data_IF_639577219439
#
_entry.id   IF_639577219439
#
_cell.length_a   1.000
_cell.length_b   1.000
_cell.length_c   1.000
_cell.angle_alpha   90.00
_cell.angle_beta   90.00
_cell.angle_gamma   90.00
#
_symmetry.space_group_name_H-M   'P 1'
#
loop_
_entity.id
_entity.type
_entity.pdbx_description
1 polymer ?
#
# COMPACT_ATOMS: atom_id res chain seq x y z
N UNK A 1 -26.69 -0.30 -9.13
CA UNK A 1 -25.95 0.96 -10.56
C UNK A 1 -24.40 0.52 -10.48
N UNK A 2 -23.76 0.12 -11.48
CA UNK A 2 -22.94 0.08 -11.27
C UNK A 2 -22.45 1.74 -11.48
N UNK A 3 -21.45 2.13 -10.64
CA UNK A 3 -20.66 3.38 -10.96
C UNK A 3 -19.86 2.82 -11.61
N UNK A 4 -19.57 4.38 -12.73
CA UNK A 4 -19.00 3.94 -13.49
C UNK A 4 -17.08 4.01 -12.75
N UNK A 5 -16.42 3.36 -12.74
CA UNK A 5 -15.29 3.44 -12.08
C UNK A 5 -13.99 3.82 -13.33
N UNK A 6 -13.52 4.82 -12.52
CA UNK A 6 -12.18 5.49 -13.76
C UNK A 6 -10.64 5.15 -12.97
N UNK A 7 -10.04 4.55 -13.63
CA UNK A 7 -8.89 4.44 -13.46
C UNK A 7 -7.40 5.85 -13.62
N UNK A 8 -6.76 6.10 -12.49
CA UNK A 8 -6.26 7.02 -12.64
C UNK A 8 -4.41 6.77 -12.27
N UNK A 9 -3.62 7.49 -12.31
CA UNK A 9 -1.94 7.21 -11.81
C UNK A 9 -1.67 8.38 -11.46
N UNK A 10 -1.28 8.34 -9.99
CA UNK A 10 -0.67 9.69 -9.55
C UNK A 10 0.54 9.24 -9.20
N UNK A 11 1.59 10.26 -8.93
CA UNK A 11 3.38 9.97 -8.28
C UNK A 11 3.57 10.61 -7.55
N UNK A 12 4.18 9.52 -6.15
CA UNK A 12 5.31 9.82 -5.39
C UNK A 12 6.59 10.58 -5.81
N UNK A 13 7.19 11.95 -6.11
CA UNK A 13 8.20 12.43 -6.13
C UNK A 13 9.26 11.41 -5.65
N UNK A 14 10.68 11.13 -5.62
CA UNK A 14 11.55 11.12 -4.42
C UNK A 14 11.58 12.22 -3.66
N UNK A 15 11.43 13.67 -3.84
CA UNK A 15 11.18 14.21 -3.28
C UNK A 15 9.78 14.40 -2.16
N UNK A 16 9.15 13.89 -2.66
CA UNK A 16 7.54 14.15 -1.78
C UNK A 16 7.74 13.02 -0.71
N UNK A 17 8.35 11.64 -1.00
CA UNK A 17 8.51 10.62 -0.52
C UNK A 17 9.61 10.70 0.99
N UNK A 18 10.89 11.81 0.14
CA UNK A 18 11.74 12.16 1.50
C UNK A 18 11.02 13.05 2.79
N UNK A 19 10.32 13.90 2.20
CA UNK A 19 9.47 14.64 2.90
C UNK A 19 8.48 13.61 3.86
N UNK A 20 7.51 13.11 4.07
CA UNK A 20 6.69 11.84 4.19
C UNK A 20 7.40 11.04 4.95
N UNK A 21 8.92 10.82 4.79
CA UNK A 21 9.56 10.23 5.42
C UNK A 21 10.10 11.24 6.91
N UNK A 22 10.20 12.49 6.48
CA UNK A 22 10.92 13.29 7.61
C UNK A 22 9.76 13.74 8.44
N UNK A 23 8.85 14.22 7.75
CA UNK A 23 7.39 13.91 8.98
C UNK A 23 6.90 12.81 9.64
N UNK A 24 7.16 11.32 8.66
CA UNK A 24 7.07 10.45 10.24
C UNK A 24 7.72 10.40 11.43
N UNK A 25 8.84 10.61 10.87
CA UNK A 25 10.18 10.71 11.73
C UNK A 25 9.86 11.75 12.85
N UNK A 26 9.76 12.94 12.54
CA UNK A 26 9.20 14.25 13.64
C UNK A 26 8.33 13.68 14.62
N UNK A 27 7.10 13.34 14.35
CA UNK A 27 5.69 13.44 14.61
C UNK A 27 5.83 11.43 15.53
N UNK A 28 6.27 10.97 14.93
CA UNK A 28 6.46 9.79 16.12
C UNK A 28 6.93 9.35 17.14
N UNK A 29 6.39 9.34 18.45
CA UNK A 29 6.93 9.23 19.65
C UNK A 29 7.85 7.43 19.40
N UNK A 30 7.73 6.96 18.64
CA UNK A 30 8.15 5.88 18.50
C UNK A 30 9.45 5.81 17.58
N UNK A 31 10.73 5.46 17.98
CA UNK A 31 11.77 5.93 17.15
C UNK A 31 12.17 4.76 16.49
N UNK A 32 10.85 4.67 15.18
CA UNK A 32 11.02 4.08 13.93
C UNK A 32 12.68 4.27 13.52
N UNK A 33 13.46 3.33 13.57
CA UNK A 33 15.07 3.43 12.79
C UNK A 33 15.03 3.47 11.50
N UNK A 34 14.06 3.53 10.58
CA UNK A 34 14.33 3.43 8.99
C UNK A 34 13.00 3.07 8.58
N UNK A 35 12.14 4.57 7.97
CA UNK A 35 11.06 4.44 7.26
C UNK A 35 11.57 4.02 5.84
N UNK A 36 11.27 2.33 5.41
CA UNK A 36 11.19 2.26 4.14
C UNK A 36 10.30 3.14 2.98
N UNK A 37 10.90 3.59 1.63
CA UNK A 37 10.03 4.22 0.44
C UNK A 37 8.06 3.00 0.69
N UNK A 38 8.48 1.69 1.09
CA UNK A 38 6.99 1.17 0.82
C UNK A 38 5.72 1.56 1.96
N UNK A 39 6.23 1.67 2.93
CA UNK A 39 5.71 1.66 4.15
C UNK A 39 5.25 3.28 4.28
N UNK A 40 5.90 4.21 4.03
CA UNK A 40 5.20 5.57 4.21
C UNK A 40 4.59 5.80 2.82
N UNK A 41 4.94 5.25 1.66
CA UNK A 41 4.02 5.39 0.39
C UNK A 41 2.77 4.70 1.15
N UNK A 42 2.55 3.39 1.43
CA UNK A 42 1.12 2.69 1.54
C UNK A 42 0.98 3.60 2.60
N UNK A 43 1.00 4.37 3.50
CA UNK A 43 0.44 4.57 5.10
C UNK A 43 -0.12 5.70 4.12
N UNK A 44 0.44 6.62 3.74
CA UNK A 44 -0.32 7.79 2.93
C UNK A 44 -1.33 7.93 2.14
N UNK A 45 -1.00 6.19 1.16
CA UNK A 45 -2.47 6.59 -0.24
C UNK A 45 -3.51 5.91 0.82
N UNK A 46 -3.20 5.25 2.18
CA UNK A 46 -4.35 4.35 2.56
C UNK A 46 -5.12 5.28 3.66
N UNK A 47 -4.30 6.62 4.17
CA UNK A 47 -5.03 7.60 4.77
C UNK A 47 -5.61 8.70 4.11
N UNK A 48 -5.65 8.89 2.42
CA UNK A 48 -5.75 9.70 1.93
C UNK A 48 -7.05 9.25 0.58
N UNK A 49 -6.74 7.82 0.60
CA UNK A 49 -8.58 7.18 0.27
C UNK A 49 -9.63 6.52 1.27
N UNK A 50 -9.09 6.59 2.53
CA UNK A 50 -9.86 6.71 3.86
C UNK A 50 -10.60 7.70 3.85
N UNK A 51 -9.90 9.03 3.47
CA UNK A 51 -10.06 10.35 3.44
C UNK A 51 -11.15 10.75 2.46
N UNK A 52 -11.19 10.05 1.51
CA UNK A 52 -11.77 10.29 0.40
C UNK A 52 -12.68 9.35 0.31
N UNK A 53 -13.03 8.07 0.67
CA UNK A 53 -14.04 7.31 0.54
C UNK A 53 -15.12 7.09 1.50
N UNK A 54 -14.63 8.09 2.79
CA UNK A 54 -15.19 8.02 4.26
C UNK A 54 -16.27 6.69 4.52
N UNK A 55 -15.33 5.88 5.00
CA UNK A 55 -15.99 4.80 4.66
C UNK A 55 -17.13 4.27 6.24
N UNK A 56 -18.63 4.48 6.01
CA UNK A 56 -19.28 4.43 7.26
C UNK A 56 -19.23 2.99 7.91
N UNK A 57 -18.24 2.71 8.31
CA UNK A 57 -18.18 1.55 8.98
C UNK A 57 -17.22 1.65 9.95
N UNK A 58 -17.08 1.02 11.26
CA UNK A 58 -16.49 1.43 12.79
C UNK A 58 -15.13 0.89 12.13
N UNK A 59 -14.49 0.57 11.54
CA UNK A 59 -13.06 -0.24 10.96
C UNK A 59 -13.10 -0.36 9.79
N UNK A 60 -11.95 -0.10 8.88
CA UNK A 60 -11.60 -0.94 8.01
C UNK A 60 -10.13 -1.81 8.30
N UNK A 61 -9.92 -2.61 6.78
CA UNK A 61 -9.09 -3.70 6.97
C UNK A 61 -8.16 -3.38 5.44
N UNK A 62 -6.86 -3.60 6.27
CA UNK A 62 -5.91 -2.93 5.29
C UNK A 62 -4.67 -4.75 5.06
N UNK A 63 -4.62 -5.31 3.91
CA UNK A 63 -4.14 -6.53 3.64
C UNK A 63 -2.72 -5.93 2.24
N UNK A 64 -1.78 -6.78 3.13
CA UNK A 64 -0.55 -6.37 2.51
C UNK A 64 -0.10 -7.98 2.36
N UNK A 65 0.64 -7.96 1.06
CA UNK A 65 0.84 -9.52 0.60
C UNK A 65 2.48 -9.10 0.55
N UNK A 66 3.19 -10.39 0.72
CA UNK A 66 5.06 -10.14 1.33
C UNK A 66 5.22 -11.14 0.58
N UNK A 67 6.42 -11.08 0.05
CA UNK A 67 7.25 -12.58 -0.60
C UNK A 67 8.02 -12.99 0.69
N UNK A 68 7.75 -14.23 0.88
CA UNK A 68 8.17 -15.09 1.90
C UNK A 68 9.91 -15.47 1.37
N UNK A 69 10.17 -15.81 0.28
CA UNK A 69 11.26 -16.51 -0.61
C UNK A 69 12.68 -16.70 0.48
N UNK A 70 12.49 -15.21 0.80
CA UNK A 70 14.15 -14.47 1.54
C UNK A 70 13.94 -14.69 3.14
N UNK A 71 12.51 -14.89 3.60
CA UNK A 71 12.08 -14.72 4.78
C UNK A 71 11.79 -16.26 5.52
N UNK A 72 11.83 -17.20 4.59
CA UNK A 72 12.01 -18.85 5.21
C UNK A 72 13.02 -19.16 6.01
N UNK A 73 13.40 -20.03 6.91
CA UNK A 73 14.81 -20.37 6.97
C UNK A 73 14.47 -22.20 6.75
N UNK A 74 15.39 -22.53 6.16
CA UNK A 74 16.11 -21.85 5.31
C UNK A 74 15.13 -21.19 3.79
N UNK A 75 15.93 -20.17 3.38
CA UNK A 75 15.68 -19.38 2.08
C UNK A 75 15.04 -20.03 0.78
N UNK A 76 14.36 -19.74 0.26
CA UNK A 76 14.05 -20.13 -0.88
C UNK A 76 14.64 -19.11 -2.11
N UNK A 77 15.39 -20.04 -3.25
CA UNK A 77 15.54 -19.27 -3.86
C UNK A 77 14.75 -18.00 -5.34
N UNK A 78 15.05 -16.80 -5.19
CA UNK A 78 14.46 -16.03 -5.89
C UNK A 78 13.98 -16.29 -7.26
N UNK A 79 14.01 -17.26 -7.90
CA UNK A 79 14.41 -17.87 -8.89
C UNK A 79 13.02 -18.61 -9.16
N UNK A 80 12.15 -19.25 -7.89
CA UNK A 80 11.60 -19.85 -7.56
C UNK A 80 10.30 -19.24 -7.97
N UNK A 81 9.32 -20.15 -9.14
CA UNK A 81 8.45 -19.30 -9.79
C UNK A 81 7.13 -20.18 -8.91
N UNK A 82 6.99 -20.94 -8.30
CA UNK A 82 5.60 -21.14 -7.26
C UNK A 82 5.24 -19.99 -6.14
N UNK A 83 4.21 -20.32 -6.03
CA UNK A 83 3.37 -19.40 -4.38
C UNK A 83 3.83 -19.37 -3.29
N UNK A 84 4.73 -17.87 -3.00
CA UNK A 84 5.31 -17.87 -1.80
C UNK A 84 5.31 -16.85 -1.42
N UNK A 85 3.77 -16.65 -0.62
CA UNK A 85 3.74 -15.12 -0.28
C UNK A 85 2.30 -14.97 0.93
N UNK A 86 3.02 -14.59 1.64
CA UNK A 86 2.20 -14.42 3.10
C UNK A 86 1.13 -12.95 2.80
N UNK A 87 0.34 -12.93 3.53
CA UNK A 87 -1.25 -12.00 3.49
C UNK A 87 -0.55 -11.11 5.08
N UNK A 88 -0.65 -10.09 5.53
CA UNK A 88 -0.86 -9.53 6.72
C UNK A 88 -1.91 -8.66 6.57
N UNK A 89 -3.02 -9.10 7.99
CA UNK A 89 -4.01 -8.29 8.04
C UNK A 89 -3.85 -7.15 8.61
N UNK A 90 -3.93 -6.39 8.47
CA UNK A 90 -4.13 -4.72 9.64
C UNK A 90 -5.73 -4.12 9.47
N UNK A 91 -5.65 -4.56 11.28
CA UNK A 91 -7.50 -3.26 11.44
C UNK A 91 -7.46 -1.92 11.66
N UNK A 92 -7.68 -1.10 11.67
CA UNK A 92 -7.37 -0.16 11.91
C UNK A 92 -9.50 0.51 12.12
N UNK A 93 -9.08 1.72 13.18
CA UNK A 93 -10.41 1.94 13.45
C UNK A 93 -10.91 3.12 12.53
N UNK A 94 -11.36 3.16 11.96
CA UNK A 94 -12.08 4.24 10.61
C UNK A 94 -11.78 5.72 10.87
N UNK A 95 -12.66 6.14 11.97
CA UNK A 95 -11.70 7.57 12.37
C UNK A 95 -9.97 7.77 12.88
N UNK A 96 -9.86 6.81 13.24
CA UNK A 96 -8.16 6.51 13.12
C UNK A 96 -7.19 7.73 11.95
N UNK A 97 -7.98 6.41 10.65
CA UNK A 97 -7.60 7.06 9.39
C UNK A 97 -8.25 8.27 9.04
N UNK A 98 -9.47 8.52 9.08
CA UNK A 98 -10.30 9.84 8.52
C UNK A 98 -9.57 11.14 9.05
N UNK A 99 -9.53 10.64 10.14
CA UNK A 99 -8.86 12.24 11.39
C UNK A 99 -7.41 12.74 10.69
N UNK A 100 -7.25 13.79 11.67
CA UNK A 100 -5.80 14.96 11.01
C UNK A 100 -4.63 13.75 11.40
N UNK A 101 -4.47 12.94 11.94
CA UNK A 101 -3.12 12.18 12.16
C UNK A 101 -3.55 10.82 11.51
N UNK A 102 -4.31 10.76 10.23
CA UNK A 102 -4.22 9.37 9.39
C UNK A 102 -3.42 8.77 8.92
N UNK A 103 -2.63 9.84 8.42
CA UNK A 103 -1.12 9.27 8.05
C UNK A 103 -0.21 8.81 8.79
N UNK A 104 -0.13 9.44 10.19
CA UNK A 104 1.10 9.08 10.97
C UNK A 104 0.12 7.46 11.95
N UNK A 105 -1.38 7.53 11.91
CA UNK A 105 -1.96 6.02 12.30
C UNK A 105 -1.82 5.35 11.53
N UNK A 106 -1.37 5.15 10.40
CA UNK A 106 -1.42 4.01 9.30
C UNK A 106 -0.16 3.73 9.52
N UNK A 107 0.73 4.72 9.09
CA UNK A 107 2.76 4.21 9.38
C UNK A 107 2.93 3.33 10.67
N UNK A 108 2.33 3.56 11.45
CA UNK A 108 2.34 2.93 13.22
C UNK A 108 2.31 1.96 13.18
N UNK A 109 0.82 1.63 12.55
CA UNK A 109 -0.08 0.24 12.64
C UNK A 109 0.57 -0.81 11.11
N UNK A 110 0.91 0.09 10.13
CA UNK A 110 1.72 -1.12 9.13
C UNK A 110 3.24 -1.18 9.55
N UNK A 111 3.31 -0.40 9.97
CA UNK A 111 5.18 -0.53 10.42
C UNK A 111 5.30 -1.79 12.10
N UNK A 112 4.34 -1.58 12.73
CA UNK A 112 3.96 -2.74 14.12
C UNK A 112 3.34 -4.22 13.11
N UNK A 113 2.66 -4.13 11.77
CA UNK A 113 2.61 -5.35 11.44
C UNK A 113 3.86 -5.72 10.95
N UNK A 114 4.32 -5.14 9.80
CA UNK A 114 5.71 -5.77 9.36
C UNK A 114 6.99 -6.25 10.05
N UNK A 115 6.95 -5.40 11.57
CA UNK A 115 8.28 -5.75 12.02
C UNK A 115 7.76 -7.05 12.88
N UNK A 116 6.00 -7.23 13.24
CA UNK A 116 5.47 -8.05 14.04
C UNK A 116 6.08 -9.53 13.48
N UNK A 117 6.08 -9.19 12.13
CA UNK A 117 6.24 -10.90 11.05
C UNK A 117 7.90 -11.38 11.48
N UNK A 118 8.58 -10.60 11.70
CA UNK A 118 10.64 -10.09 11.87
C UNK A 118 10.61 -11.09 13.21
N UNK A 119 9.48 -10.59 14.19
CA UNK A 119 9.66 -11.62 15.35
C UNK A 119 9.01 -12.69 15.57
N UNK A 120 8.03 -13.43 15.16
CA UNK A 120 7.01 -14.35 15.10
C UNK A 120 7.40 -15.26 14.07
N UNK A 121 8.53 -14.78 12.55
CA UNK A 121 8.65 -15.20 11.67
C UNK A 121 7.35 -15.69 10.53
N UNK A 122 8.16 -15.56 9.95
CA UNK A 122 6.70 -15.61 8.38
C UNK A 122 5.79 -16.11 8.59
N UNK A 123 5.63 -17.66 8.62
CA UNK A 123 4.76 -18.85 8.89
C UNK A 123 3.82 -18.73 9.56
N UNK A 124 4.15 -18.26 11.16
CA UNK A 124 3.44 -18.42 12.44
C UNK A 124 2.04 -17.85 11.97
N UNK A 125 1.39 -19.19 11.88
CA UNK A 125 -0.06 -19.57 12.24
C UNK A 125 -0.75 -19.68 10.70
N UNK A 126 0.73 -20.40 9.76
CA UNK A 126 -0.23 -20.07 8.31
C UNK A 126 -0.99 -21.56 7.75
N UNK A 127 -1.65 -22.14 9.32
CA UNK A 127 -2.26 -23.09 8.90
C UNK A 127 -4.00 -22.66 9.13
N UNK A 128 -3.62 -21.55 9.29
CA UNK A 128 -5.16 -20.29 9.62
C UNK A 128 -5.47 -19.22 8.79
N UNK A 129 -4.21 -19.21 7.93
CA UNK A 129 -4.18 -17.53 7.09
C UNK A 129 -5.42 -17.71 6.00
N UNK A 130 -6.14 -18.37 5.90
CA UNK A 130 -7.19 -18.77 4.93
C UNK A 130 -8.38 -18.14 5.94
N UNK A 131 -8.98 -18.73 6.36
CA UNK A 131 -9.68 -18.55 7.49
C UNK A 131 -9.62 -17.14 8.56
N UNK A 132 -8.19 -17.02 8.71
CA UNK A 132 -8.00 -15.73 9.72
C UNK A 132 -8.53 -14.21 8.32
N UNK A 133 -7.50 -14.65 7.23
CA UNK A 133 -7.89 -13.64 6.24
C UNK A 133 -9.29 -13.11 6.22
N UNK A 134 -10.32 -14.28 5.88
CA UNK A 134 -11.57 -13.69 5.78
C UNK A 134 -12.65 -13.68 6.57
N UNK A 135 -11.97 -14.27 8.13
CA UNK A 135 -12.94 -14.03 9.88
C UNK A 135 -13.56 -12.72 9.70
N UNK A 136 -14.20 -12.29 10.32
CA UNK A 136 -14.57 -11.42 11.19
C UNK A 136 -14.30 -9.99 9.84
N UNK A 137 -14.60 -9.79 8.74
CA UNK A 137 -14.14 -8.62 7.99
C UNK A 137 -15.81 -8.56 7.87
N UNK A 138 -16.12 -7.71 8.70
CA UNK A 138 -17.81 -7.01 8.41
C UNK A 138 -16.63 -5.34 8.47
N UNK A 139 -16.35 -5.21 7.20
CA UNK A 139 -16.06 -3.60 6.65
C UNK A 139 -15.56 -3.38 5.66
N UNK A 140 -15.16 -2.21 5.42
CA UNK A 140 -14.24 -1.94 3.60
C UNK A 140 -13.21 -2.20 4.13
N UNK A 141 -12.22 -3.23 2.99
CA UNK A 141 -10.95 -4.03 2.77
C UNK A 141 -10.34 -2.79 1.60
N UNK A 142 -9.19 -2.74 2.44
CA UNK A 142 -7.98 -1.84 0.97
C UNK A 142 -7.08 -2.97 1.13
N UNK A 143 -6.11 -2.92 0.05
CA UNK A 143 -5.39 -3.80 -0.49
C UNK A 143 -4.60 -3.26 -1.56
N UNK A 144 -2.92 -3.91 -1.46
CA UNK A 144 -1.49 -3.57 -2.54
C UNK A 144 -1.64 -4.32 -3.16
N UNK A 145 -1.88 -3.86 -4.65
CA UNK A 145 -1.39 -4.89 -5.72
C UNK A 145 0.45 -3.95 -6.55
N UNK A 146 1.27 -5.26 -6.67
CA UNK A 146 2.30 -4.60 -7.32
C UNK A 146 3.36 -4.15 -5.85
N UNK A 147 4.59 -3.90 -6.88
CA UNK A 147 5.91 -3.13 -5.74
C UNK A 147 6.75 -2.53 -6.78
N UNK A 148 7.01 -2.03 -6.11
CA UNK A 148 7.93 -1.02 -6.70
C UNK A 148 9.42 -1.55 -7.24
N UNK A 149 9.43 -2.72 -6.66
CA UNK A 149 10.88 -3.70 -6.56
C UNK A 149 10.66 -4.90 -7.97
N UNK A 150 9.30 -4.55 -9.04
CA UNK A 150 9.22 -5.44 -10.04
C UNK A 150 9.31 -5.21 -11.16
N UNK A 151 10.17 -3.72 -11.43
CA UNK A 151 10.95 -3.34 -12.01
C UNK A 151 10.62 -3.91 -13.69
N UNK A 152 9.04 -3.20 -13.88
CA UNK A 152 8.41 -3.37 -14.67
C UNK A 152 8.66 -2.42 -15.91
N UNK A 153 8.80 -1.38 -15.84
CA UNK A 153 9.83 -0.86 -17.05
C UNK A 153 10.91 -0.90 -17.69
N UNK A 154 11.46 -1.91 -17.06
CA UNK A 154 12.67 -2.49 -17.14
C UNK A 154 12.62 -3.80 -18.10
N UNK A 155 11.26 -4.19 -18.57
CA UNK A 155 10.86 -5.08 -19.16
C UNK A 155 11.25 -5.00 -20.66
N UNK A 156 11.39 -5.78 -21.47
CA UNK A 156 11.80 -5.61 -22.62
C UNK A 156 11.44 -7.06 -23.19
N UNK A 157 10.10 -7.75 -24.54
CA UNK A 157 9.74 -8.90 -25.05
C UNK A 157 11.16 -8.61 -26.57
N UNK A 158 11.67 -7.66 -26.83
CA UNK A 158 12.15 -7.52 -28.26
C UNK A 158 11.37 -6.05 -29.24
N UNK A 159 9.98 -5.18 -28.61
CA UNK A 159 9.73 -4.26 -28.72
C UNK A 159 10.07 -3.37 -28.28
N UNK A 160 11.08 -3.10 -27.50
CA UNK A 160 11.15 -1.88 -26.55
C UNK A 160 10.54 -2.27 -25.32
N UNK A 161 10.83 -1.34 -23.84
CA UNK A 161 10.68 -1.02 -23.31
C UNK A 161 9.01 -0.46 -22.79
N UNK A 162 8.18 -0.74 -21.94
CA UNK A 162 6.83 -0.41 -21.71
C UNK A 162 6.93 1.51 -21.69
N UNK A 163 6.18 1.92 -22.34
CA UNK A 163 5.62 3.38 -21.91
C UNK A 163 4.37 3.40 -20.65
N UNK A 164 4.13 2.52 -20.52
CA UNK A 164 2.80 2.75 -19.54
C UNK A 164 2.91 0.94 -18.69
N UNK A 165 2.55 0.92 -17.61
CA UNK A 165 2.20 -0.23 -17.10
C UNK A 165 0.79 0.23 -16.36
N UNK A 166 -0.32 -0.85 -16.73
CA UNK A 166 -1.35 -0.36 -15.80
C UNK A 166 -1.96 -2.16 -14.67
N UNK A 167 -1.61 -2.08 -13.80
CA UNK A 167 -2.15 -2.86 -12.95
C UNK A 167 -3.93 -3.66 -12.64
N UNK A 168 -4.12 -4.57 -13.36
CA UNK A 168 -5.54 -4.96 -13.38
C UNK A 168 -6.27 -5.54 -11.97
N UNK A 169 -5.40 -5.61 -11.53
CA UNK A 169 -5.81 -6.15 -9.76
C UNK A 169 -6.45 -5.29 -8.99
N UNK A 170 -6.48 -3.89 -9.49
CA UNK A 170 -6.76 -2.37 -9.32
C UNK A 170 -7.96 -2.01 -9.56
N UNK A 171 -8.91 -2.97 -10.61
CA UNK A 171 -10.05 -2.85 -10.81
C UNK A 171 -11.54 -2.90 -9.83
N UNK A 172 -11.38 -3.54 -8.67
CA UNK A 172 -11.66 -3.60 -7.69
C UNK A 172 -11.71 -2.63 -6.48
N UNK A 173 -12.67 -2.14 -6.23
CA UNK A 173 -13.13 -0.96 -5.21
C UNK A 173 -12.36 -1.25 -3.56
N UNK A 174 -10.96 -0.65 -3.04
CA UNK A 174 -10.65 -0.46 -2.11
C UNK A 174 -9.01 -1.43 -2.00
N UNK A 175 -8.52 -1.81 -3.78
CA UNK A 175 -7.15 -1.46 -4.10
C UNK A 175 -6.55 -0.63 -4.91
N UNK A 176 -5.18 -0.47 -4.45
CA UNK A 176 -4.46 0.37 -5.00
C UNK A 176 -3.06 -0.28 -5.49
N UNK A 177 -2.62 0.14 -6.58
CA UNK A 177 -1.04 -0.02 -7.16
C UNK A 177 0.11 0.77 -6.63
N UNK A 178 1.19 0.00 -6.90
CA UNK A 178 2.23 0.60 -6.62
C UNK A 178 3.11 -0.03 -7.19
N UNK A 179 3.89 0.90 -8.05
CA UNK A 179 4.90 0.95 -8.98
C UNK A 179 6.15 1.34 -8.97
N UNK A 180 7.30 0.94 -9.50
CA UNK A 180 8.33 2.29 -9.71
C UNK A 180 7.96 3.56 -10.82
N UNK A 181 8.42 4.28 -10.73
CA UNK A 181 7.80 5.45 -11.41
C UNK A 181 8.51 5.03 -12.99
N UNK A 182 7.58 5.47 -14.00
CA UNK A 182 7.84 5.23 -15.63
C UNK A 182 9.66 5.98 -16.29
N UNK A 183 10.42 6.90 -15.64
CA UNK A 183 11.28 7.85 -15.35
C UNK A 183 12.50 6.79 -14.71
N UNK A 184 12.48 6.17 -13.93
CA UNK A 184 13.17 5.19 -13.17
C UNK A 184 13.98 6.52 -12.57
N UNK A 185 13.28 7.38 -11.50
CA UNK A 185 13.85 8.44 -10.82
C UNK A 185 13.97 8.42 -9.57
N UNK A 186 13.32 7.06 -9.09
CA UNK A 186 13.17 6.53 -7.40
C UNK A 186 11.70 6.89 -7.03
N UNK A 187 10.53 7.51 -7.82
CA UNK A 187 9.70 8.08 -7.67
C UNK A 187 8.51 6.59 -7.92
N UNK A 188 7.87 6.72 -6.91
CA UNK A 188 6.45 5.50 -6.98
C UNK A 188 5.44 5.56 -8.01
N UNK A 189 4.63 5.29 -8.98
CA UNK A 189 3.41 5.61 -8.93
C UNK A 189 2.11 4.88 -8.66
N UNK A 190 0.92 5.26 -8.49
CA UNK A 190 0.13 4.88 -7.67
C UNK A 190 -0.93 4.58 -8.54
N UNK A 191 -1.66 3.99 -8.75
CA UNK A 191 -2.80 3.00 -9.83
C UNK A 191 -4.06 3.23 -9.24
N UNK A 192 -5.07 4.14 -9.07
CA UNK A 192 -6.10 3.92 -8.57
C UNK A 192 -7.60 3.74 -9.46
N UNK A 193 -8.62 2.77 -9.00
CA UNK A 193 -9.80 3.07 -9.54
C UNK A 193 -10.99 2.77 -8.64
N UNK A 194 -11.56 4.20 -8.77
CA UNK A 194 -12.40 4.93 -7.95
C UNK A 194 -14.26 5.46 -8.66
N UNK A 195 -15.35 5.99 -7.85
CA UNK A 195 -15.58 6.55 -8.74
C UNK A 195 -15.56 7.62 -8.94
N UNK A 196 -15.42 8.44 -10.47
CA UNK A 196 -15.12 10.09 -10.11
C UNK A 196 -14.91 11.04 -9.33
N UNK A 197 -16.30 11.64 -8.34
CA UNK A 197 -16.51 11.81 -7.19
C UNK A 197 -15.26 11.53 -6.29
N UNK A 198 -15.34 10.24 -6.20
CA UNK A 198 -14.42 9.79 -4.83
C UNK A 198 -12.48 10.18 -5.25
N UNK A 199 -12.21 9.94 -6.76
CA UNK A 199 -11.02 10.28 -7.06
C UNK A 199 -11.21 11.52 -7.19
N UNK A 200 -12.14 12.79 -7.86
CA UNK A 200 -11.49 13.85 -7.48
C UNK A 200 -11.40 14.30 -5.99
N UNK A 201 -11.97 13.82 -4.74
CA UNK A 201 -12.08 13.83 -3.68
C UNK A 201 -10.26 13.26 -3.35
N UNK A 202 -10.31 12.57 -3.85
CA UNK A 202 -9.08 11.74 -3.50
C UNK A 202 -7.48 12.50 -3.99
N UNK A 203 -7.81 13.08 -5.23
CA UNK A 203 -6.98 14.29 -5.89
C UNK A 203 -6.21 15.59 -4.95
N UNK A 204 -7.75 15.87 -4.84
CA UNK A 204 -7.54 17.31 -3.53
C UNK A 204 -6.67 16.81 -2.43
N UNK A 205 -7.37 15.56 -1.50
CA UNK A 205 -6.52 15.29 -0.22
C UNK A 205 -4.84 14.95 -0.41
N UNK A 206 -4.82 14.47 -1.58
CA UNK A 206 -3.56 13.82 -1.49
C UNK A 206 -2.63 15.14 -2.36
N UNK A 207 -2.92 16.12 -2.69
CA UNK A 207 -1.97 17.00 -3.38
C UNK A 207 -1.73 17.84 -2.11
N UNK A 208 -3.03 18.48 -1.80
CA UNK A 208 -3.22 18.83 -0.38
C UNK A 208 -2.24 18.88 1.13
N UNK A 209 -2.27 17.70 1.21
CA UNK A 209 -1.48 16.93 2.40
C UNK A 209 0.05 16.77 1.73
N UNK A 210 0.63 16.84 0.66
CA UNK A 210 1.61 16.91 0.62
C UNK A 210 2.31 18.17 0.61
N UNK A 211 1.46 19.48 0.50
CA UNK A 211 1.97 20.52 0.60
C UNK A 211 1.78 21.31 2.13
N UNK A 212 1.25 20.17 2.90
CA UNK A 212 1.18 20.70 4.01
C UNK A 212 2.24 20.25 5.08
N UNK A 213 2.82 19.29 4.14
CA UNK A 213 4.01 18.80 5.00
C UNK A 213 5.39 19.35 4.45
#
# INVERSE_FOLDING_TARGET
MKHDVVKSLYELTPSNIQKLKEHGKNDMKIKVINLSTFLVTSAYVLACLAKAEQPKVEKVVFIISMDCRSRLDPSISTMYIGNCIAGQKIVFETKNLVGKNGFLNALEGINKALNSVKDVGVLNGAENWVSNMYSGIEGKIYSIAGSPRFEFYSSDFGFGKPKKVDMTSTDKTGSFSLGESWNNNGGIEIGLALSKEELEAFSTIFNEGLESI
#
